data_IF_251487951125
#
_entry.id   IF_251487951125
#
_cell.length_a   1.000
_cell.length_b   1.000
_cell.length_c   1.000
_cell.angle_alpha   90.00
_cell.angle_beta   90.00
_cell.angle_gamma   90.00
#
_symmetry.space_group_name_H-M   'P 1'
#
loop_
_entity.id
_entity.type
_entity.pdbx_description
1 polymer ?
#
# COMPACT_ATOMS: atom_id res chain seq x y z
N UNK A 1 16.91 4.85 -3.00
CA UNK A 1 15.62 4.16 -3.35
C UNK A 1 15.08 4.53 -2.18
N UNK A 2 15.23 4.61 -0.56
CA UNK A 2 13.98 4.80 0.46
C UNK A 2 13.70 6.29 0.43
N UNK A 3 14.35 6.88 -0.04
CA UNK A 3 13.46 8.28 -0.30
C UNK A 3 12.85 8.88 -1.34
N UNK A 4 12.38 7.65 -2.28
CA UNK A 4 11.57 7.80 -2.97
C UNK A 4 10.31 6.55 -3.00
N UNK A 5 10.81 6.08 -1.88
CA UNK A 5 9.41 5.33 -1.05
C UNK A 5 9.10 5.71 -0.40
N UNK A 6 9.26 6.55 0.59
CA UNK A 6 8.65 7.53 1.80
C UNK A 6 8.22 8.64 0.98
N UNK A 7 8.69 9.40 0.34
CA UNK A 7 7.46 10.32 -0.70
C UNK A 7 6.16 10.01 -1.30
N UNK A 8 6.71 8.68 -1.81
CA UNK A 8 5.32 7.75 -2.21
C UNK A 8 4.53 7.37 -1.62
N UNK A 9 4.55 6.85 -0.50
CA UNK A 9 4.18 6.84 0.79
C UNK A 9 3.51 8.12 1.70
N UNK A 10 4.11 8.80 1.79
CA UNK A 10 3.57 9.99 2.07
C UNK A 10 2.62 11.24 1.30
N UNK A 11 2.19 11.18 0.00
CA UNK A 11 1.52 11.94 -0.70
C UNK A 11 0.21 12.42 0.17
N UNK A 12 -0.35 13.72 -0.29
CA UNK A 12 -1.54 13.73 0.45
C UNK A 12 -2.49 14.18 -1.01
N UNK A 13 -2.25 12.79 -1.94
CA UNK A 13 -3.09 12.98 -2.81
C UNK A 13 -4.35 11.90 -2.44
N UNK A 14 -5.55 12.41 -3.25
CA UNK A 14 -6.28 11.08 -2.41
C UNK A 14 -6.65 9.91 -3.37
N UNK A 15 -6.20 8.96 -1.89
CA UNK A 15 -5.90 7.19 -2.05
C UNK A 15 -6.76 6.56 -2.96
N UNK A 16 -6.64 5.40 -3.62
CA UNK A 16 -7.97 4.68 -3.89
C UNK A 16 -8.24 3.73 -2.83
N UNK A 17 -9.67 2.82 -2.70
CA UNK A 17 -9.82 2.12 -2.05
C UNK A 17 -8.60 0.76 -1.89
N UNK A 18 -8.22 0.16 -0.47
CA UNK A 18 -7.32 -1.24 -1.07
C UNK A 18 -7.84 -1.77 -2.25
N UNK A 19 -9.16 -2.06 -1.65
CA UNK A 19 -10.05 -3.50 -3.42
C UNK A 19 -9.78 -2.35 -4.54
N UNK A 20 -9.87 -1.51 -4.98
CA UNK A 20 -9.31 -0.97 -5.91
C UNK A 20 -8.24 -0.94 -6.70
N UNK A 21 -6.91 -0.73 -5.22
CA UNK A 21 -5.74 -0.95 -5.96
C UNK A 21 -5.60 -2.79 -6.34
N UNK A 22 -5.90 -3.17 -4.82
CA UNK A 22 -5.56 -4.93 -5.38
C UNK A 22 -6.15 -5.17 -6.71
N UNK A 23 -7.24 -4.62 -7.16
CA UNK A 23 -7.76 -5.03 -8.30
C UNK A 23 -7.67 -4.55 -9.44
N UNK A 24 -6.52 -3.60 -9.37
CA UNK A 24 -5.50 -3.37 -10.74
C UNK A 24 -4.20 -3.82 -10.62
N UNK A 25 -4.18 -4.54 -9.48
CA UNK A 25 -2.84 -5.38 -9.56
C UNK A 25 -3.06 -6.74 -9.69
N UNK A 26 -3.97 -7.78 -10.11
CA UNK A 26 -4.21 -8.60 -10.55
C UNK A 26 -4.69 -8.51 -12.11
N UNK A 27 -5.67 -7.74 -12.00
CA UNK A 27 -5.26 -7.32 -13.76
C UNK A 27 -3.54 -6.75 -14.16
N UNK A 28 -2.67 -6.31 -13.79
CA UNK A 28 -1.16 -6.37 -14.20
C UNK A 28 -0.71 -7.39 -14.52
N UNK A 29 -0.97 -8.47 -12.95
CA UNK A 29 -0.17 -9.93 -12.88
C UNK A 29 -0.97 -10.67 -14.12
N UNK A 30 -2.25 -10.63 -14.43
CA UNK A 30 -2.88 -11.65 -15.29
C UNK A 30 -2.11 -11.00 -16.79
N UNK A 31 -1.91 -9.57 -17.31
CA UNK A 31 -1.51 -9.53 -18.37
C UNK A 31 0.32 -9.50 -18.69
N UNK A 32 1.02 -9.54 -16.98
CA UNK A 32 2.49 -9.91 -17.01
C UNK A 32 2.32 -11.35 -17.33
N UNK A 33 1.80 -12.49 -16.86
CA UNK A 33 1.35 -13.83 -17.23
C UNK A 33 1.63 -14.17 -18.30
N UNK A 34 0.40 -13.22 -18.84
CA UNK A 34 0.25 -13.48 -20.91
C UNK A 34 1.57 -13.34 -21.10
N UNK A 35 1.81 -12.10 -20.76
CA UNK A 35 2.87 -11.65 -21.74
C UNK A 35 4.85 -12.23 -21.78
N UNK A 36 4.88 -13.10 -20.67
CA UNK A 36 5.91 -14.40 -20.22
C UNK A 36 5.43 -15.38 -20.95
N UNK A 37 4.25 -16.22 -20.68
CA UNK A 37 3.74 -16.94 -21.89
C UNK A 37 3.95 -16.31 -23.40
N UNK A 38 3.76 -15.06 -24.04
CA UNK A 38 3.57 -15.17 -25.71
C UNK A 38 5.50 -14.89 -25.79
N UNK A 39 6.48 -14.65 -24.80
CA UNK A 39 7.68 -14.35 -24.64
C UNK A 39 8.46 -15.62 -25.07
N UNK A 40 7.56 -16.22 -23.68
CA UNK A 40 8.75 -18.16 -23.60
C UNK A 40 8.00 -18.82 -25.26
N UNK A 41 7.18 -18.64 -25.41
CA UNK A 41 6.64 -19.27 -26.89
C UNK A 41 7.53 -18.76 -27.89
N UNK A 42 7.78 -17.84 -28.14
CA UNK A 42 8.88 -16.86 -29.26
C UNK A 42 10.06 -17.21 -28.61
N UNK A 43 10.59 -17.19 -27.75
CA UNK A 43 12.30 -17.79 -27.96
C UNK A 43 12.32 -18.98 -27.94
N UNK A 44 11.10 -19.42 -27.67
CA UNK A 44 11.21 -21.63 -28.05
C UNK A 44 10.82 -21.72 -29.41
N UNK A 45 10.26 -20.66 -30.61
CA UNK A 45 10.16 -21.27 -31.73
C UNK A 45 11.55 -20.03 -32.29
N UNK A 46 12.08 -19.05 -31.66
CA UNK A 46 13.47 -18.46 -31.98
C UNK A 46 14.65 -19.56 -32.37
N UNK A 47 14.59 -20.43 -30.98
CA UNK A 47 15.45 -21.30 -31.04
C UNK A 47 15.08 -22.83 -31.89
N UNK A 48 14.18 -22.91 -32.01
CA UNK A 48 13.75 -24.26 -33.02
C UNK A 48 13.95 -23.62 -34.92
N UNK A 49 13.69 -22.41 -34.87
CA UNK A 49 14.03 -22.01 -36.02
C UNK A 49 15.80 -22.02 -36.67
N UNK A 50 16.30 -21.40 -35.50
CA UNK A 50 17.74 -21.45 -35.71
C UNK A 50 18.05 -22.39 -35.36
N UNK A 51 18.10 -23.48 -35.03
CA UNK A 51 18.39 -25.11 -35.17
C UNK A 51 18.09 -25.79 -36.78
N UNK A 52 16.86 -25.10 -37.03
CA UNK A 52 16.47 -26.20 -38.40
C UNK A 52 17.93 -25.27 -39.59
N UNK A 53 17.64 -23.74 -39.16
CA UNK A 53 18.98 -23.27 -39.88
C UNK A 53 19.77 -23.78 -40.37
N UNK A 54 20.73 -23.72 -38.82
CA UNK A 54 21.93 -24.70 -38.81
C UNK A 54 21.82 -26.28 -39.70
N UNK A 55 20.81 -26.42 -39.45
CA UNK A 55 20.95 -28.20 -40.46
C UNK A 55 21.03 -28.03 -42.05
N UNK A 56 20.33 -26.65 -42.33
CA UNK A 56 19.60 -26.41 -43.77
C UNK A 56 21.18 -25.59 -43.98
N UNK A 57 21.94 -24.56 -43.69
CA UNK A 57 23.59 -23.95 -43.55
C UNK A 57 24.35 -25.14 -43.95
N UNK A 58 24.15 -26.69 -43.06
CA UNK A 58 25.35 -27.64 -43.32
C UNK A 58 24.54 -28.67 -44.24
N UNK A 59 23.66 -28.31 -44.83
CA UNK A 59 23.32 -29.17 -46.37
C UNK A 59 23.41 -28.27 -47.41
N UNK A 60 23.98 -26.83 -47.24
CA UNK A 60 24.59 -26.32 -48.13
C UNK A 60 25.76 -25.84 -48.54
N UNK A 61 26.73 -26.47 -47.71
CA UNK A 61 28.26 -27.04 -47.32
C UNK A 61 28.61 -28.01 -48.47
N UNK A 62 27.14 -28.79 -48.22
CA UNK A 62 27.48 -30.15 -49.22
C UNK A 62 27.39 -29.83 -50.83
N UNK A 63 26.19 -29.13 -50.79
CA UNK A 63 25.71 -28.59 -52.02
C UNK A 63 25.33 -27.06 -52.27
N UNK A 64 26.09 -26.46 -52.82
CA UNK A 64 26.27 -25.04 -52.30
C UNK A 64 25.04 -24.47 -53.80
N UNK A 65 24.19 -24.99 -54.36
CA UNK A 65 23.63 -24.41 -55.48
C UNK A 65 21.58 -25.38 -55.23
N UNK A 66 21.80 -26.07 -54.12
CA UNK A 66 20.76 -26.52 -53.89
C UNK A 66 19.32 -25.34 -53.64
N UNK A 67 18.45 -25.19 -54.59
CA UNK A 67 17.48 -24.37 -54.72
C UNK A 67 16.56 -24.48 -53.56
N UNK A 68 16.60 -25.70 -52.95
CA UNK A 68 15.38 -25.59 -52.00
C UNK A 68 16.29 -25.44 -50.43
N UNK A 69 17.08 -25.86 -50.62
CA UNK A 69 18.45 -25.26 -49.50
C UNK A 69 18.15 -23.92 -48.91
N UNK A 70 18.59 -23.19 -50.18
CA UNK A 70 18.83 -21.67 -50.38
C UNK A 70 17.17 -21.22 -50.26
N UNK A 71 16.40 -21.21 -50.88
CA UNK A 71 14.72 -20.92 -50.13
C UNK A 71 14.46 -20.99 -48.86
N UNK A 72 14.98 -22.12 -48.44
CA UNK A 72 14.47 -22.38 -46.85
C UNK A 72 15.64 -21.58 -46.11
N UNK A 73 16.43 -21.30 -46.34
CA UNK A 73 17.63 -20.71 -45.86
C UNK A 73 17.04 -19.26 -45.79
N UNK A 74 16.55 -18.53 -46.50
CA UNK A 74 15.60 -17.55 -46.69
C UNK A 74 14.62 -17.13 -45.91
N UNK A 75 13.70 -18.19 -46.04
CA UNK A 75 12.33 -18.08 -44.99
C UNK A 75 12.89 -18.19 -43.81
N UNK A 76 13.87 -19.06 -43.18
CA UNK A 76 14.22 -19.36 -41.86
C UNK A 76 15.09 -17.65 -41.35
N UNK A 77 15.87 -17.14 -42.37
CA UNK A 77 16.61 -15.68 -42.00
C UNK A 77 15.29 -14.93 -41.50
N UNK A 78 14.22 -14.59 -42.56
CA UNK A 78 13.08 -14.12 -42.37
C UNK A 78 12.46 -13.75 -40.94
N UNK A 79 12.14 -15.01 -40.57
CA UNK A 79 11.21 -15.57 -39.50
C UNK A 79 12.22 -15.53 -38.67
N UNK A 80 13.50 -15.73 -38.20
CA UNK A 80 13.98 -15.60 -37.05
C UNK A 80 14.45 -13.81 -36.84
N UNK A 81 14.36 -12.98 -37.84
CA UNK A 81 14.42 -11.55 -37.96
C UNK A 81 13.02 -11.28 -37.39
N UNK A 82 11.56 -11.68 -37.43
CA UNK A 82 10.33 -11.64 -37.21
C UNK A 82 10.24 -11.95 -35.16
N UNK A 83 10.98 -12.87 -35.52
CA UNK A 83 10.40 -13.19 -34.13
C UNK A 83 11.53 -12.08 -33.36
N UNK A 84 12.90 -12.17 -33.68
CA UNK A 84 13.37 -11.41 -32.44
C UNK A 84 12.73 -10.05 -32.01
N UNK A 85 12.43 -9.55 -33.32
CA UNK A 85 11.38 -8.46 -33.13
C UNK A 85 10.46 -8.45 -31.97
N UNK A 86 9.50 -9.60 -32.34
CA UNK A 86 8.62 -9.70 -31.08
C UNK A 86 8.79 -10.00 -30.06
N UNK A 87 9.69 -10.96 -29.73
CA UNK A 87 11.04 -11.07 -28.46
C UNK A 87 11.48 -9.51 -27.89
N UNK A 88 11.71 -8.62 -28.57
CA UNK A 88 12.01 -7.37 -27.95
C UNK A 88 10.60 -6.51 -27.76
N UNK A 89 10.05 -6.66 -28.80
CA UNK A 89 8.58 -5.63 -28.14
C UNK A 89 7.60 -6.37 -26.56
N UNK A 90 7.58 -7.62 -26.83
CA UNK A 90 7.25 -8.16 -25.85
C UNK A 90 7.77 -7.83 -24.70
N UNK A 91 9.09 -7.89 -24.62
CA UNK A 91 10.37 -7.54 -23.45
C UNK A 91 10.07 -6.29 -22.88
N UNK A 92 9.41 -5.38 -23.63
CA UNK A 92 9.95 -3.84 -23.35
C UNK A 92 7.99 -3.55 -23.39
N UNK A 93 7.32 -4.45 -23.30
CA UNK A 93 6.27 -4.43 -22.83
C UNK A 93 5.91 -5.03 -21.12
N UNK A 94 6.69 -6.08 -21.16
CA UNK A 94 6.52 -6.89 -20.23
C UNK A 94 7.47 -6.20 -18.97
N UNK A 95 8.34 -5.20 -19.19
CA UNK A 95 9.31 -4.23 -18.30
C UNK A 95 8.21 -3.12 -18.04
N UNK A 96 7.07 -2.92 -18.84
CA UNK A 96 6.07 -1.50 -18.50
C UNK A 96 5.02 -2.13 -17.71
N UNK A 97 4.91 -3.22 -17.94
CA UNK A 97 3.82 -3.73 -17.15
C UNK A 97 4.21 -4.06 -15.86
N UNK A 98 5.53 -4.56 -15.57
CA UNK A 98 5.99 -5.03 -14.31
C UNK A 98 6.28 -3.70 -13.69
N UNK A 99 6.52 -2.47 -14.15
CA UNK A 99 6.86 -1.08 -13.52
C UNK A 99 5.30 -0.71 -13.14
N UNK A 100 4.59 -0.63 -13.91
CA UNK A 100 3.15 -0.06 -13.16
C UNK A 100 2.60 -1.20 -12.38
N UNK A 101 2.74 -2.44 -12.24
CA UNK A 101 2.57 -3.08 -10.79
C UNK A 101 3.40 -3.37 -9.64
N UNK A 102 4.37 -2.66 -9.83
CA UNK A 102 5.45 -2.27 -8.35
C UNK A 102 4.67 -0.62 -8.03
N UNK A 103 4.41 0.15 -8.81
CA UNK A 103 3.60 1.19 -8.49
C UNK A 103 2.39 1.30 -8.01
N UNK A 104 1.88 0.30 -8.76
CA UNK A 104 0.00 -0.09 -7.99
C UNK A 104 0.13 -0.69 -6.68
N UNK A 105 1.38 -2.10 -6.30
CA UNK A 105 1.58 -2.38 -5.19
C UNK A 105 1.98 -0.97 -3.86
N UNK A 106 2.64 -0.09 -4.26
CA UNK A 106 3.29 0.64 -3.36
C UNK A 106 2.03 2.04 -3.13
N UNK A 107 0.72 1.84 -4.18
CA UNK A 107 -0.42 2.27 -3.96
C UNK A 107 -1.49 2.11 -3.06
N UNK A 108 -1.43 0.55 -3.01
CA UNK A 108 -1.74 -0.01 -2.00
C UNK A 108 -1.50 -0.51 -0.86
N UNK A 109 -0.14 -0.24 -0.70
CA UNK A 109 0.13 0.18 0.96
C UNK A 109 -0.24 1.38 1.53
N UNK A 110 0.00 2.07 0.42
CA UNK A 110 -0.91 3.75 0.94
C UNK A 110 -1.66 3.68 1.06
N UNK A 111 -2.75 3.09 0.39
CA UNK A 111 -4.38 2.89 0.28
C UNK A 111 -4.45 2.15 2.27
N UNK A 112 -3.82 0.85 2.58
CA UNK A 112 -3.56 0.49 3.88
C UNK A 112 -3.16 1.17 4.74
N UNK A 113 -1.97 1.80 4.59
CA UNK A 113 -1.43 3.05 5.66
C UNK A 113 -2.78 3.90 5.71
N UNK A 114 -3.16 4.65 5.02
CA UNK A 114 -4.19 5.51 5.41
C UNK A 114 -5.35 5.19 6.05
N UNK A 115 -5.95 4.19 5.84
CA UNK A 115 -6.98 3.44 6.69
C UNK A 115 -6.40 3.20 8.23
N UNK A 116 -5.34 2.71 8.25
CA UNK A 116 -5.40 2.32 9.82
C UNK A 116 -4.61 3.21 10.15
N UNK A 117 -3.93 4.79 9.63
CA UNK A 117 -4.28 5.73 10.75
C UNK A 117 -5.34 6.51 10.92
N UNK A 118 -6.34 6.45 10.12
CA UNK A 118 -7.70 7.08 10.58
C UNK A 118 -8.13 6.40 11.91
N UNK A 119 -8.01 5.30 11.25
CA UNK A 119 -8.61 4.05 12.94
C UNK A 119 -7.63 4.26 13.83
N UNK A 120 -5.98 4.58 13.86
CA UNK A 120 -5.64 5.04 14.87
C UNK A 120 -5.90 6.30 15.66
N UNK A 121 -6.15 7.18 15.27
CA UNK A 121 -6.35 8.28 15.47
C UNK A 121 -7.50 8.14 15.69
N UNK A 122 -8.74 7.69 15.80
CA UNK A 122 -10.09 7.14 16.38
C UNK A 122 -9.83 6.72 17.94
N UNK A 123 -8.96 5.94 17.36
CA UNK A 123 -8.80 4.51 18.84
C UNK A 123 -8.37 5.64 19.94
N UNK A 124 -7.23 6.57 19.36
CA UNK A 124 -6.31 7.63 20.43
C UNK A 124 -7.77 8.69 20.89
N UNK A 125 -8.44 9.08 20.38
CA UNK A 125 -9.50 10.29 20.53
C UNK A 125 -10.30 9.23 21.46
N UNK A 126 -11.01 8.25 20.68
CA UNK A 126 -11.89 7.85 21.71
C UNK A 126 -11.42 7.33 23.03
N UNK A 127 -10.18 6.72 23.35
CA UNK A 127 -9.76 5.97 24.45
C UNK A 127 -9.23 7.84 25.47
N UNK A 128 -8.95 8.64 25.08
CA UNK A 128 -8.50 9.81 26.20
C UNK A 128 -9.82 10.38 26.05
N UNK A 129 -11.14 10.66 25.27
CA UNK A 129 -12.28 10.86 26.03
C UNK A 129 -12.96 10.01 26.83
N UNK A 130 -12.69 8.86 26.44
CA UNK A 130 -13.49 8.16 27.93
C UNK A 130 -12.76 8.40 29.00
N UNK A 131 -10.72 8.25 29.01
CA UNK A 131 -10.58 8.15 30.53
C UNK A 131 -10.62 9.68 30.87
N UNK A 132 -10.87 11.37 30.29
CA UNK A 132 -11.14 12.46 30.81
C UNK A 132 -12.72 12.32 31.41
N UNK A 133 -13.62 11.86 30.47
CA UNK A 133 -14.89 11.62 30.91
C UNK A 133 -14.77 10.55 32.16
N UNK A 134 -14.45 9.60 32.54
CA UNK A 134 -13.99 9.12 33.84
C UNK A 134 -13.60 9.69 34.99
N UNK A 135 -12.66 10.52 34.79
CA UNK A 135 -11.62 10.89 35.64
C UNK A 135 -12.93 11.96 35.99
N UNK A 136 -13.32 12.98 35.00
CA UNK A 136 -14.11 13.74 35.95
C UNK A 136 -15.39 13.77 37.17
N UNK A 137 -15.51 12.09 36.57
CA UNK A 137 -16.86 11.78 37.39
C UNK A 137 -16.67 11.36 38.24
N UNK A 138 -14.92 10.85 38.69
CA UNK A 138 -14.56 10.12 39.61
C UNK A 138 -15.31 8.36 39.30
N UNK A 139 -15.70 7.76 37.80
CA UNK A 139 -15.76 6.46 37.92
C UNK A 139 -14.73 6.08 37.28
N UNK A 140 -14.56 4.62 38.56
CA UNK A 140 -13.54 3.83 38.47
C UNK A 140 -14.39 2.50 37.95
N UNK A 141 -13.79 1.76 37.66
CA UNK A 141 -13.94 0.20 36.94
C UNK A 141 -14.57 -0.93 37.79
N UNK A 142 -16.15 -1.18 37.19
CA UNK A 142 -16.20 -1.65 36.34
C UNK A 142 -17.46 -0.65 35.65
N UNK A 143 -17.66 0.78 36.41
CA UNK A 143 -18.67 1.90 36.24
C UNK A 143 -18.18 2.65 35.46
N UNK A 144 -17.03 2.53 35.21
CA UNK A 144 -16.30 3.95 34.22
C UNK A 144 -16.67 3.24 32.17
N UNK A 145 -16.51 4.42 31.54
CA UNK A 145 -17.02 4.06 30.12
C UNK A 145 -16.03 3.46 29.68
N UNK A 146 -15.29 2.34 29.08
CA UNK A 146 -14.40 1.69 28.44
C UNK A 146 -14.86 2.00 27.03
N UNK A 147 -13.51 1.97 26.11
CA UNK A 147 -13.56 1.92 24.72
C UNK A 147 -12.98 0.43 24.38
N UNK A 148 -13.53 0.21 22.85
CA UNK A 148 -13.13 -1.47 22.77
C UNK A 148 -11.27 -0.70 22.33
N UNK A 149 -10.51 -1.64 23.41
CA UNK A 149 -9.17 -0.99 23.38
C UNK A 149 -8.66 -2.05 23.03
N UNK A 150 -8.30 -2.25 21.41
CA UNK A 150 -6.86 -3.18 20.67
C UNK A 150 -5.86 -2.25 21.33
N UNK A 151 -4.97 -3.10 22.29
CA UNK A 151 -3.89 -2.33 22.91
C UNK A 151 -3.08 -2.11 21.92
N UNK A 152 -3.07 -2.03 20.78
CA UNK A 152 -1.92 -1.93 19.90
C UNK A 152 -2.58 -1.68 18.68
N UNK A 153 -3.01 -0.10 17.82
CA UNK A 153 -3.37 0.64 16.99
C UNK A 153 -2.73 -0.23 16.06
N UNK A 154 -3.28 0.03 14.65
CA UNK A 154 -2.63 -1.04 13.49
C UNK A 154 -1.03 -0.61 13.29
N UNK A 155 0.00 -1.61 13.07
CA UNK A 155 1.10 -1.35 12.96
C UNK A 155 1.52 -0.88 11.44
N UNK A 156 1.91 0.31 11.43
CA UNK A 156 1.58 1.29 10.66
C UNK A 156 3.38 0.67 9.39
N UNK A 157 3.99 0.07 10.03
CA UNK A 157 5.15 -0.49 9.33
C UNK A 157 4.75 -1.68 8.73
N UNK A 158 3.90 -2.25 9.00
CA UNK A 158 3.10 -3.46 8.59
C UNK A 158 2.30 -2.60 7.48
N UNK A 159 1.36 -2.21 7.52
CA UNK A 159 0.26 -1.57 6.70
C UNK A 159 0.77 -0.67 5.43
N UNK A 160 1.88 0.07 5.62
CA UNK A 160 2.96 0.03 4.72
C UNK A 160 3.90 -0.34 4.06
N UNK A 161 3.82 -1.87 4.57
CA UNK A 161 4.63 -2.77 3.61
C UNK A 161 6.00 -2.83 4.14
N UNK A 162 6.40 -2.11 5.20
CA UNK A 162 7.91 -2.02 5.80
C UNK A 162 8.20 -3.09 6.53
N UNK A 163 6.98 -3.87 7.04
CA UNK A 163 7.25 -4.75 7.94
C UNK A 163 7.22 -4.45 9.25
N UNK A 164 6.93 -5.24 10.56
CA UNK A 164 6.58 -4.83 12.05
C UNK A 164 7.91 -3.40 12.30
N UNK A 165 7.30 -2.59 13.10
CA UNK A 165 7.83 -1.60 13.65
C UNK A 165 8.95 -1.96 14.57
N UNK A 166 8.53 -2.97 14.87
CA UNK A 166 9.73 -3.75 16.32
C UNK A 166 10.44 -4.43 15.29
N UNK A 167 10.42 -5.24 14.33
CA UNK A 167 11.51 -5.70 13.15
C UNK A 167 12.56 -4.55 12.79
N UNK A 168 11.91 -3.11 12.53
CA UNK A 168 12.90 -2.20 11.76
C UNK A 168 14.31 -1.79 12.41
N UNK A 169 15.34 -1.71 12.15
CA UNK A 169 16.49 -0.59 12.87
C UNK A 169 15.56 0.28 13.51
N UNK A 170 15.92 1.21 14.65
CA UNK A 170 15.62 1.99 15.39
C UNK A 170 16.01 3.76 14.65
N UNK A 171 17.77 3.51 14.15
CA UNK A 171 17.88 4.04 13.47
C UNK A 171 18.10 4.64 12.06
N UNK A 172 16.90 3.65 11.16
CA UNK A 172 16.38 3.51 9.86
C UNK A 172 15.86 4.60 9.98
N UNK A 173 15.74 5.33 8.34
CA UNK A 173 14.85 5.80 7.60
C UNK A 173 13.26 5.56 7.76
N UNK A 174 12.99 3.95 7.79
CA UNK A 174 11.80 3.22 7.56
C UNK A 174 11.06 3.52 9.07
N UNK A 175 12.12 3.54 10.20
CA UNK A 175 11.57 3.58 11.29
C UNK A 175 10.83 4.69 11.45
N UNK A 176 11.65 5.85 11.77
CA UNK A 176 12.02 7.16 11.63
C UNK A 176 10.65 7.60 11.37
N UNK A 177 10.03 7.20 9.57
CA UNK A 177 9.20 7.66 8.94
C UNK A 177 7.74 6.71 9.72
N UNK A 178 7.87 5.67 10.13
CA UNK A 178 6.89 4.91 10.67
C UNK A 178 6.32 5.52 12.39
N UNK A 179 7.24 6.25 12.96
CA UNK A 179 7.38 6.73 13.95
C UNK A 179 6.78 7.74 13.80
N UNK A 180 6.99 8.51 13.06
CA UNK A 180 6.59 9.56 12.99
C UNK A 180 5.16 9.94 12.27
N UNK A 181 4.71 9.30 11.51
CA UNK A 181 3.34 8.61 11.20
C UNK A 181 2.20 8.14 12.54
N UNK A 182 2.98 7.28 13.34
CA UNK A 182 2.23 7.08 14.44
C UNK A 182 2.17 8.41 15.55
N UNK A 183 3.21 9.14 15.70
CA UNK A 183 3.19 10.38 16.89
C UNK A 183 2.27 11.64 16.02
N UNK A 184 1.80 11.58 14.70
CA UNK A 184 0.92 12.46 14.20
C UNK A 184 -0.48 12.37 14.49
N UNK A 185 -0.73 10.80 14.23
CA UNK A 185 -1.70 10.49 14.41
C UNK A 185 -2.40 10.40 16.30
N UNK A 186 -1.20 10.06 16.28
CA UNK A 186 -1.27 10.36 18.49
C UNK A 186 -1.88 11.43 18.67
N UNK A 187 -1.22 12.61 18.39
CA UNK A 187 -1.60 14.66 18.34
C UNK A 187 -2.68 14.86 17.55
N UNK A 188 -2.77 13.84 16.45
CA UNK A 188 -4.47 14.24 15.80
C UNK A 188 -5.65 13.93 16.63
N UNK A 189 -5.60 12.80 16.91
CA UNK A 189 -6.18 11.89 17.96
C UNK A 189 -6.60 12.97 19.39
N UNK A 190 -5.82 13.38 19.74
CA UNK A 190 -5.64 14.15 21.02
C UNK A 190 -6.38 15.54 20.86
N UNK A 191 -6.23 15.81 19.70
CA UNK A 191 -7.15 17.40 19.51
C UNK A 191 -8.19 16.79 18.87
N UNK A 192 -8.43 16.17 18.37
CA UNK A 192 -10.31 15.79 18.00
C UNK A 192 -10.54 15.41 19.29
N UNK A 193 -10.21 14.80 20.38
CA UNK A 193 -10.64 14.93 21.68
C UNK A 193 -10.71 15.89 22.17
N UNK A 194 -10.02 16.68 22.23
CA UNK A 194 -9.66 18.40 22.70
C UNK A 194 -11.38 18.87 22.65
N UNK A 195 -11.73 18.89 21.23
CA UNK A 195 -12.92 19.36 20.93
C UNK A 195 -13.69 18.57 21.06
N UNK A 196 -14.27 17.39 20.89
CA UNK A 196 -15.35 16.75 21.67
C UNK A 196 -15.29 16.98 23.29
N UNK A 197 -14.06 17.47 24.07
CA UNK A 197 -14.35 17.61 25.49
C UNK A 197 -14.98 18.94 25.85
N UNK A 198 -14.58 19.57 25.23
CA UNK A 198 -15.11 21.30 25.04
C UNK A 198 -17.13 20.78 24.80
N UNK A 199 -17.59 19.78 23.83
CA UNK A 199 -18.56 19.96 23.61
C UNK A 199 -19.31 19.18 24.67
N UNK A 200 -18.87 17.96 25.02
CA UNK A 200 -19.16 17.19 26.34
C UNK A 200 -19.37 18.47 27.38
N UNK A 201 -18.35 18.81 27.78
CA UNK A 201 -18.76 20.27 29.20
C UNK A 201 -19.61 20.81 28.96
N UNK A 202 -19.64 21.24 27.72
CA UNK A 202 -21.19 21.96 27.32
C UNK A 202 -22.27 21.84 27.72
N UNK A 203 -22.60 20.74 27.09
CA UNK A 203 -23.64 19.41 26.87
C UNK A 203 -23.99 19.73 28.28
N UNK A 204 -23.01 18.89 29.25
CA UNK A 204 -23.37 18.44 30.46
C UNK A 204 -23.81 19.64 31.02
N UNK A 205 -22.98 20.56 31.41
CA UNK A 205 -23.15 22.55 31.88
C UNK A 205 -25.23 22.62 31.13
N UNK A 206 -24.74 22.50 30.81
CA UNK A 206 -26.62 22.94 29.41
C UNK A 206 -27.32 22.25 30.00
N UNK A 207 -27.35 21.04 30.17
CA UNK A 207 -28.43 19.87 30.84
C UNK A 207 -28.99 20.14 32.14
N UNK A 208 -27.72 20.76 33.18
CA UNK A 208 -28.33 21.28 34.57
C UNK A 208 -28.91 22.63 34.80
N UNK A 209 -28.21 23.15 33.98
CA UNK A 209 -28.62 25.06 34.09
C UNK A 209 -30.00 24.95 33.32
N UNK A 210 -30.59 23.82 32.26
CA UNK A 210 -32.13 23.30 31.82
C UNK A 210 -33.55 22.80 33.02
N UNK A 211 -32.61 22.56 33.89
CA UNK A 211 -33.56 21.95 34.88
C UNK A 211 -33.19 22.63 36.53
N UNK A 212 -33.01 23.65 36.32
CA UNK A 212 -32.47 24.77 37.19
C UNK A 212 -31.37 24.39 38.25
N UNK A 213 -30.37 23.52 38.50
CA UNK A 213 -29.68 22.56 39.03
C UNK A 213 -28.50 23.42 39.10
N UNK A 214 -27.85 24.15 40.26
CA UNK A 214 -26.70 25.02 40.42
C UNK A 214 -25.37 23.72 40.82
N UNK A 215 -24.35 24.02 39.85
CA UNK A 215 -23.29 22.96 39.79
C UNK A 215 -22.32 23.42 40.67
N UNK A 216 -21.48 23.27 41.98
CA UNK A 216 -20.29 23.92 42.46
C UNK A 216 -18.98 23.80 41.69
N UNK A 217 -18.46 25.02 42.21
CA UNK A 217 -17.09 25.31 42.05
C UNK A 217 -16.10 24.24 41.42
N UNK A 218 -16.07 23.32 42.69
CA UNK A 218 -15.39 22.07 42.64
C UNK A 218 -16.46 20.98 41.13
N UNK A 219 -17.49 20.87 40.72
CA UNK A 219 -17.66 20.37 39.65
C UNK A 219 -17.61 21.17 38.35
N UNK A 220 -17.45 22.24 39.11
CA UNK A 220 -16.92 23.07 37.15
C UNK A 220 -15.62 22.87 36.70
N UNK A 221 -15.02 23.04 38.10
CA UNK A 221 -13.59 22.92 37.74
C UNK A 221 -13.00 21.34 37.49
N UNK A 222 -14.12 20.48 37.92
CA UNK A 222 -13.67 18.90 37.16
C UNK A 222 -14.03 18.69 36.23
N UNK A 223 -15.53 19.35 35.48
CA UNK A 223 -15.69 19.14 34.08
C UNK A 223 -14.86 20.06 33.04
N UNK A 224 -14.05 21.53 33.60
CA UNK A 224 -13.06 22.07 33.08
C UNK A 224 -11.55 21.04 32.27
N UNK A 225 -11.52 19.84 33.12
CA UNK A 225 -10.54 19.28 33.09
C UNK A 225 -10.71 17.94 32.32
N UNK A 226 -12.31 17.79 31.94
CA UNK A 226 -12.25 17.27 30.56
C UNK A 226 -11.89 17.21 29.42
#
# INVERSE_FOLDING_TARGET
>A
MMETLKNLLAGNTKVKSPEVAQKEIDKLQAQENDLQSELSQAQSEHSKVRRALEIVEASLIIDETDKQALASQKKAQAKLEALAKQIAEVGEKLSEVSAKKQAAVQEMFRSRGEVARKYNVKVRRDMVIAHRFNRAFGLEYPFGLETQYDQKGFDLGVEYGLGEISSLDPNSEDWRFVVGLSNEDSAEGDKQAEVIARELEEAIKGVFEKNNIALTEQTLTNLSRI
#
